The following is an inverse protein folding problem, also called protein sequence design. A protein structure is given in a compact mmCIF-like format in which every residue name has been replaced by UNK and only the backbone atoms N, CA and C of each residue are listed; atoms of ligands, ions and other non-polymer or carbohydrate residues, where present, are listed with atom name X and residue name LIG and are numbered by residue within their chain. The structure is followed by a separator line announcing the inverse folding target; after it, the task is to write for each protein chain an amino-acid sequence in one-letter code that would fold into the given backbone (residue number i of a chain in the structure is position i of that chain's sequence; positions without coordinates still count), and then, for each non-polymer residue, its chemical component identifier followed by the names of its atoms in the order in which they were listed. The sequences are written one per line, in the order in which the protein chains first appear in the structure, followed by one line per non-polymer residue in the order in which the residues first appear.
data_IF_762746262679
#
_entry.id   IF_762746262679
#
_cell.length_a   1.000
_cell.length_b   1.000
_cell.length_c   1.000
_cell.angle_alpha   90.00
_cell.angle_beta   90.00
_cell.angle_gamma   90.00
#
_symmetry.space_group_name_H-M   'P 1'
#
loop_
_entity.id
_entity.type
_entity.pdbx_description
1 polymer ?
#
# COMPACT_ATOMS: atom_id res chain seq x y z
N UNK A 1 -4.78 5.44 -20.10
CA UNK A 1 -5.19 5.34 -19.01
C UNK A 1 -4.34 4.56 -17.96
N UNK A 2 -4.88 5.34 -16.80
CA UNK A 2 -4.18 4.34 -15.43
C UNK A 2 -5.51 2.87 -14.88
N UNK A 3 -5.09 2.27 -14.53
CA UNK A 3 -5.69 1.42 -13.68
C UNK A 3 -5.57 1.98 -12.33
N UNK A 4 -6.32 1.65 -11.23
CA UNK A 4 -6.49 2.01 -9.54
C UNK A 4 -6.34 0.79 -9.02
N UNK A 5 -5.64 0.02 -8.31
CA UNK A 5 -6.12 -1.25 -7.51
C UNK A 5 -6.11 -0.46 -6.06
N UNK A 6 -7.04 -0.90 -5.36
CA UNK A 6 -7.14 -0.22 -4.22
C UNK A 6 -7.56 -1.39 -3.09
N UNK A 7 -6.13 -1.67 -2.32
CA UNK A 7 -6.05 -2.20 -1.08
C UNK A 7 -6.53 -2.01 0.06
N UNK A 8 -7.73 -3.38 0.32
CA UNK A 8 -8.47 -3.09 1.86
C UNK A 8 -8.18 -3.52 2.50
N UNK A 9 -7.87 -2.66 3.76
CA UNK A 9 -8.08 -3.52 5.07
C UNK A 9 -9.04 -4.34 5.78
N UNK A 10 -9.43 -5.40 5.72
CA UNK A 10 -10.56 -6.01 6.50
C UNK A 10 -10.59 -6.95 7.32
N UNK A 11 -10.54 -5.90 8.91
CA UNK A 11 -9.44 -6.86 9.87
C UNK A 11 -10.83 -7.79 10.23
N UNK A 12 -9.87 -8.96 10.63
CA UNK A 12 -11.11 -10.36 11.15
C UNK A 12 -10.70 -10.31 12.91
N UNK A 13 -11.18 -10.98 14.03
CA UNK A 13 -11.32 -10.93 14.97
C UNK A 13 -10.79 -12.46 15.02
N UNK A 14 -9.51 -12.23 15.53
CA UNK A 14 -8.66 -13.29 15.61
C UNK A 14 -7.95 -13.00 17.09
N UNK A 15 -8.20 -14.67 17.85
CA UNK A 15 -7.35 -14.59 19.41
C UNK A 15 -5.83 -14.37 19.17
N UNK A 16 -5.26 -15.08 18.05
CA UNK A 16 -3.52 -15.08 17.23
C UNK A 16 -2.83 -13.81 16.91
N UNK A 17 -3.38 -13.08 16.25
CA UNK A 17 -2.79 -12.06 15.86
C UNK A 17 -3.65 -10.71 16.03
N UNK A 18 -3.07 -10.06 16.69
CA UNK A 18 -3.23 -8.46 17.40
C UNK A 18 -3.76 -7.74 15.93
N UNK A 19 -4.97 -7.17 16.09
CA UNK A 19 -5.18 -6.12 14.43
C UNK A 19 -4.30 -5.21 13.80
N UNK A 20 -3.16 -5.12 14.45
CA UNK A 20 -1.88 -4.71 14.21
C UNK A 20 -1.16 -4.91 13.04
N UNK A 21 -1.03 -6.08 13.47
CA UNK A 21 -0.36 -7.28 12.50
C UNK A 21 -0.98 -7.43 11.09
N UNK A 22 -2.59 -7.17 11.21
CA UNK A 22 -3.35 -7.04 10.07
C UNK A 22 -3.49 -6.25 9.51
N UNK A 23 -3.12 -4.99 10.04
CA UNK A 23 -2.77 -3.91 9.38
C UNK A 23 -0.89 -3.66 8.09
N UNK A 24 -0.33 -4.45 9.30
CA UNK A 24 1.06 -4.57 8.40
C UNK A 24 0.89 -5.56 7.32
N UNK A 25 0.02 -6.16 7.04
CA UNK A 25 -0.01 -7.49 6.20
C UNK A 25 -1.16 -6.80 4.86
N UNK A 26 -1.65 -5.81 5.22
CA UNK A 26 -2.15 -5.32 4.03
C UNK A 26 -1.28 -4.01 3.62
N UNK A 27 -0.58 -3.28 4.04
CA UNK A 27 0.27 -2.68 3.82
C UNK A 27 1.47 -3.14 3.03
N UNK A 28 2.04 -4.80 3.72
CA UNK A 28 2.92 -5.75 2.61
C UNK A 28 1.96 -5.79 1.03
N UNK A 29 0.75 -5.95 0.80
CA UNK A 29 -0.27 -6.16 -0.37
C UNK A 29 0.32 -5.10 -1.13
N UNK A 30 -0.12 -4.12 -0.39
CA UNK A 30 0.47 -2.95 -1.13
C UNK A 30 1.96 -2.75 -2.12
N UNK A 31 2.65 -3.10 -0.95
CA UNK A 31 4.38 -3.34 -1.68
C UNK A 31 4.66 -4.40 -2.71
N UNK A 32 3.87 -5.15 -2.16
CA UNK A 32 4.09 -6.38 -3.49
C UNK A 32 3.42 -6.21 -4.86
N UNK A 33 2.28 -5.52 -4.44
CA UNK A 33 1.23 -5.46 -5.60
C UNK A 33 1.92 -4.28 -6.53
N UNK A 34 3.01 -3.38 -5.93
CA UNK A 34 4.04 -2.11 -6.83
C UNK A 34 4.91 -2.52 -7.55
N UNK A 35 5.51 -4.24 -6.30
CA UNK A 35 6.77 -4.33 -7.23
C UNK A 35 6.47 -5.15 -8.29
N UNK A 36 5.22 -6.65 -8.10
CA UNK A 36 5.14 -6.93 -9.15
C UNK A 36 4.72 -6.11 -10.40
N UNK A 37 3.97 -4.65 -10.13
CA UNK A 37 3.62 -4.38 -11.45
C UNK A 37 5.20 -3.15 -12.44
N UNK A 38 5.76 -3.00 -11.42
CA UNK A 38 6.97 -2.69 -11.87
C UNK A 38 7.82 -3.48 -12.32
N UNK A 39 8.12 -5.36 -12.21
CA UNK A 39 8.85 -5.98 -12.13
C UNK A 39 8.18 -6.75 -13.97
N UNK A 40 6.70 -6.24 -14.14
CA UNK A 40 6.15 -6.48 -15.33
C UNK A 40 5.96 -5.80 -16.44
N UNK A 41 7.14 -4.36 -16.15
CA UNK A 41 7.67 -3.34 -16.95
C UNK A 41 6.21 -2.11 -17.07
N UNK A 42 5.51 -2.17 -16.04
CA UNK A 42 4.21 -0.81 -16.15
C UNK A 42 5.42 0.11 -15.06
N UNK A 43 4.51 1.24 -15.09
CA UNK A 43 4.83 2.58 -14.12
C UNK A 43 4.09 2.31 -12.95
N UNK A 44 4.16 2.08 -11.87
CA UNK A 44 3.34 2.29 -10.70
C UNK A 44 3.52 3.35 -9.45
N UNK A 45 2.98 3.60 -8.73
CA UNK A 45 2.86 4.50 -7.36
C UNK A 45 1.89 3.98 -6.38
N UNK A 46 2.37 3.82 -4.81
CA UNK A 46 1.56 3.47 -4.23
C UNK A 46 1.37 5.16 -3.48
N UNK A 47 -0.01 5.25 -3.55
CA UNK A 47 -0.86 6.56 -2.70
C UNK A 47 -1.85 6.36 -1.96
N UNK A 48 -2.28 7.65 -0.93
CA UNK A 48 -3.20 6.83 -0.17
C UNK A 48 -4.24 8.27 -0.63
N UNK A 49 -3.84 9.82 0.07
CA UNK A 49 -4.65 10.63 0.05
C UNK A 49 -5.60 11.13 0.55
N UNK A 50 -6.55 11.80 0.46
CA UNK A 50 -8.20 12.19 0.52
C UNK A 50 -8.71 10.95 0.72
N UNK A 51 -8.67 9.99 -0.45
CA UNK A 51 -9.80 9.20 -1.17
C UNK A 51 -9.81 7.95 0.12
N UNK A 52 -8.58 7.82 0.33
CA UNK A 52 -8.70 6.63 1.50
C UNK A 52 -8.95 6.81 2.90
N UNK A 53 -9.56 8.09 3.17
CA UNK A 53 -9.67 8.38 4.47
C UNK A 53 -10.96 8.84 4.75
N UNK A 54 -11.32 9.72 3.67
CA UNK A 54 -12.85 10.05 3.74
C UNK A 54 -13.90 8.89 3.61
N UNK A 55 -14.12 8.64 4.83
CA UNK A 55 -15.52 7.96 5.00
C UNK A 55 -16.35 7.40 3.78
N UNK A 56 -17.05 9.19 3.95
CA UNK A 56 -18.36 8.48 2.74
C UNK A 56 -18.15 8.37 1.55
N UNK A 57 -16.98 8.61 0.67
CA UNK A 57 -16.19 8.43 -0.12
C UNK A 57 -15.55 6.63 0.12
N UNK A 58 -15.07 6.45 0.93
CA UNK A 58 -15.04 4.88 0.84
C UNK A 58 -16.39 4.26 1.32
N UNK A 59 -17.37 4.61 1.92
CA UNK A 59 -18.76 3.61 1.97
C UNK A 59 -19.39 3.40 0.99
N UNK A 60 -19.83 4.45 0.52
CA UNK A 60 -20.46 5.12 -0.81
C UNK A 60 -19.75 4.85 -2.19
N UNK A 61 -18.69 5.31 -2.37
CA UNK A 61 -17.88 5.50 -3.46
C UNK A 61 -17.52 3.76 -3.86
N UNK A 62 -17.04 3.18 -2.96
CA UNK A 62 -16.13 1.99 -2.31
C UNK A 62 -16.56 1.15 -2.19
N UNK A 63 -17.96 0.98 -1.38
CA UNK A 63 -18.40 -0.12 -1.09
C UNK A 63 -18.24 -0.73 0.11
N UNK A 64 -17.26 0.20 0.74
CA UNK A 64 -16.33 -0.62 2.00
C UNK A 64 -17.42 -0.94 3.43
N UNK A 65 -17.20 -1.88 4.28
CA UNK A 65 -18.14 -2.34 5.47
C UNK A 65 -17.76 -1.25 6.40
N UNK A 66 -18.30 -0.74 7.63
CA UNK A 66 -17.54 -0.03 8.45
C UNK A 66 -16.64 -0.12 9.41
N UNK A 67 -15.59 -1.21 9.17
CA UNK A 67 -14.74 -1.43 9.88
C UNK A 67 -13.79 -1.82 8.85
N UNK A 68 -13.89 -1.77 7.34
CA UNK A 68 -12.81 -2.01 6.86
C UNK A 68 -12.24 -0.23 6.26
N UNK A 69 -11.03 -0.13 5.44
CA UNK A 69 -10.19 1.07 5.39
C UNK A 69 -9.26 0.77 4.40
N UNK A 70 -9.15 1.53 3.94
CA UNK A 70 -7.76 1.54 2.65
C UNK A 70 -6.73 1.67 3.21
N UNK A 71 -5.82 0.73 2.96
CA UNK A 71 -4.14 0.64 2.94
C UNK A 71 -3.55 1.27 2.06
N UNK A 72 -4.25 1.82 0.93
CA UNK A 72 -3.28 2.11 0.01
C UNK A 72 -4.15 1.96 -1.54
N UNK A 73 -3.74 3.02 -2.59
CA UNK A 73 -4.37 3.04 -3.93
C UNK A 73 -2.95 2.87 -4.83
N UNK A 74 -3.12 1.33 -5.67
CA UNK A 74 -1.60 1.58 -6.24
C UNK A 74 -2.06 1.98 -8.04
N UNK A 75 -1.61 3.27 -8.39
CA UNK A 75 -2.22 3.18 -9.82
C UNK A 75 -1.08 2.55 -10.26
N UNK A 76 -1.58 2.02 -11.44
CA UNK A 76 -0.54 1.44 -12.71
C UNK A 76 -0.71 2.07 -14.08
N UNK A 77 0.20 2.13 -14.44
CA UNK A 77 0.24 2.81 -16.52
C UNK A 77 1.39 2.52 -17.04
N UNK A 78 1.48 3.17 -17.97
CA UNK A 78 2.63 3.85 -18.83
C UNK A 78 3.05 4.86 -17.99
N UNK A 79 4.03 4.80 -17.45
CA UNK A 79 5.02 5.69 -17.30
C UNK A 79 6.21 6.33 -17.76
N UNK A 80 6.77 7.51 -17.44
CA UNK A 80 7.52 8.25 -18.23
C UNK A 80 8.95 7.25 -18.08
N UNK A 81 10.13 7.16 -19.39
CA UNK A 81 10.81 6.39 -19.62
C UNK A 81 11.99 6.83 -18.28
N UNK A 82 12.49 7.62 -17.96
CA UNK A 82 13.18 8.15 -16.84
C UNK A 82 12.05 8.40 -15.22
N UNK A 83 12.13 8.27 -13.89
CA UNK A 83 11.84 9.37 -13.30
C UNK A 83 12.84 9.40 -11.86
N UNK A 84 12.96 10.71 -11.58
CA UNK A 84 13.89 11.00 -10.91
C UNK A 84 13.57 10.51 -9.19
N UNK A 85 14.59 9.65 -8.61
CA UNK A 85 14.57 8.97 -7.23
C UNK A 85 14.48 9.92 -6.31
N UNK A 86 14.06 9.38 -5.19
CA UNK A 86 13.45 10.17 -4.14
C UNK A 86 14.71 10.29 -3.32
N UNK A 87 15.36 11.05 -2.32
CA UNK A 87 16.02 10.55 -1.87
C UNK A 87 16.19 9.36 -0.58
N UNK A 88 17.11 8.77 -0.40
CA UNK A 88 16.49 7.43 -0.08
C UNK A 88 17.37 7.62 1.53
N UNK A 89 17.46 6.98 2.53
CA UNK A 89 17.69 6.84 3.93
C UNK A 89 18.90 6.24 3.94
N UNK A 90 20.14 6.81 4.42
CA UNK A 90 21.75 5.50 4.68
C UNK A 90 20.77 4.26 5.60
N UNK A 91 21.24 3.44 4.93
CA UNK A 91 20.29 1.68 5.11
C UNK A 91 21.39 1.57 6.43
N UNK A 92 22.99 1.60 5.93
CA UNK A 92 24.04 1.32 7.04
C UNK A 92 23.82 2.00 8.34
N UNK A 93 23.09 3.40 8.57
CA UNK A 93 22.90 4.11 9.59
C UNK A 93 22.20 4.07 10.26
N UNK A 94 21.10 3.44 9.67
CA UNK A 94 19.85 2.58 10.36
C UNK A 94 19.74 1.14 10.77
N UNK A 95 20.74 0.23 10.42
CA UNK A 95 20.45 -0.92 10.52
C UNK A 95 21.90 -1.08 11.53
N UNK A 96 21.12 -1.93 12.35
CA UNK A 96 22.25 -2.17 13.57
C UNK A 96 22.40 -3.66 13.74
N UNK A 97 23.62 -4.47 13.52
CA UNK A 97 23.58 -5.86 13.31
C UNK A 97 24.06 -6.51 14.90
N UNK A 98 23.33 -7.27 15.24
CA UNK A 98 22.91 -8.29 16.38
C UNK A 98 23.41 -9.65 16.43
N UNK A 99 24.54 -9.52 17.01
CA UNK A 99 25.59 -11.30 17.51
C UNK A 99 24.59 -12.00 18.18
N UNK A 100 23.88 -12.77 18.19
CA UNK A 100 23.39 -13.94 19.27
C UNK A 100 24.18 -14.63 19.33
#
# INVERSE_FOLDING_TARGET
GTLAVVVVESPKECHKFPNIEQTYSAGAVCLSLLNAALASGWGANWLSGWASHQQKFCSEGLGLEPHERVAGIVHIGTGPAEMPDRPRPNVSALTEWVDL
#
